data_IF_748541927439
#
_entry.id   IF_748541927439
#
_cell.length_a   1.000
_cell.length_b   1.000
_cell.length_c   1.000
_cell.angle_alpha   90.00
_cell.angle_beta   90.00
_cell.angle_gamma   90.00
#
_symmetry.space_group_name_H-M   'P 1'
#
loop_
_entity.id
_entity.type
_entity.pdbx_description
1 polymer ?
#
# COMPACT_ATOMS: atom_id res chain seq x y z
N UNK A 1 9.94 13.78 -26.19
CA UNK A 1 9.03 13.98 -25.07
C UNK A 1 8.69 12.20 -24.91
N UNK A 2 8.27 11.55 -25.90
CA UNK A 2 7.73 9.99 -25.84
C UNK A 2 9.06 9.33 -24.71
N UNK A 3 10.72 9.38 -24.75
CA UNK A 3 11.59 8.65 -24.16
C UNK A 3 10.71 9.49 -22.72
N UNK A 4 10.77 10.32 -22.31
CA UNK A 4 10.09 10.71 -21.18
C UNK A 4 9.28 10.06 -20.25
N UNK A 5 8.42 9.52 -21.22
CA UNK A 5 6.38 8.57 -20.75
C UNK A 5 7.17 7.04 -20.40
N UNK A 6 8.60 6.42 -21.34
CA UNK A 6 9.16 5.25 -20.95
C UNK A 6 10.03 5.44 -19.36
N UNK A 7 10.34 6.34 -19.23
CA UNK A 7 10.76 6.18 -17.59
C UNK A 7 9.72 5.62 -16.17
N UNK A 8 8.44 6.71 -16.53
CA UNK A 8 7.57 6.18 -15.59
C UNK A 8 7.45 4.76 -15.30
N UNK A 9 7.12 3.83 -15.98
CA UNK A 9 7.00 2.39 -15.70
C UNK A 9 8.44 2.10 -15.22
N UNK A 10 9.76 2.31 -15.51
CA UNK A 10 11.06 1.71 -15.32
C UNK A 10 11.25 2.27 -13.60
N UNK A 11 11.04 3.83 -13.30
CA UNK A 11 10.84 3.81 -11.82
C UNK A 11 9.47 3.28 -11.37
N UNK A 12 8.72 3.28 -11.72
CA UNK A 12 7.59 2.32 -11.07
C UNK A 12 8.05 0.73 -10.66
N UNK A 13 8.79 -0.20 -11.83
CA UNK A 13 9.36 -1.39 -11.47
C UNK A 13 10.43 -0.96 -10.43
N UNK A 14 11.50 0.00 -10.41
CA UNK A 14 13.00 -0.10 -9.42
C UNK A 14 12.17 0.49 -8.02
N UNK A 15 10.85 1.34 -8.30
CA UNK A 15 10.39 1.27 -6.58
C UNK A 15 9.69 -0.45 -6.15
N UNK A 16 9.44 -1.20 -6.64
CA UNK A 16 8.48 -1.97 -6.48
C UNK A 16 9.77 -3.28 -6.16
N UNK A 17 10.64 -3.33 -6.66
CA UNK A 17 11.73 -3.96 -6.25
C UNK A 17 12.22 -3.54 -4.79
N UNK A 18 13.15 -2.37 -4.76
CA UNK A 18 12.62 -1.82 -3.68
C UNK A 18 12.12 -1.85 -2.46
N UNK A 19 11.29 -1.72 -2.71
CA UNK A 19 9.85 -2.11 -1.39
C UNK A 19 9.62 -3.80 -1.19
N UNK A 20 10.27 -4.64 -1.98
CA UNK A 20 10.34 -6.12 -1.79
C UNK A 20 11.53 -6.37 -0.74
N UNK A 21 13.16 -5.91 -1.62
CA UNK A 21 13.91 -5.39 -0.70
C UNK A 21 13.75 -5.06 0.71
N UNK A 22 13.15 -4.39 0.73
CA UNK A 22 13.03 -3.49 2.81
C UNK A 22 11.63 -4.15 3.16
N UNK A 23 10.85 -4.80 2.27
CA UNK A 23 9.57 -5.77 3.12
C UNK A 23 10.95 -7.21 3.83
N UNK A 24 11.44 -7.55 3.09
CA UNK A 24 12.39 -8.97 3.37
C UNK A 24 13.29 -8.45 4.32
N UNK A 25 13.56 -6.86 3.92
CA UNK A 25 14.40 -6.76 5.13
C UNK A 25 13.95 -6.95 6.66
N UNK A 26 12.78 -6.02 6.91
CA UNK A 26 11.73 -5.50 7.45
C UNK A 26 11.47 -6.76 8.44
N UNK A 27 10.91 -7.27 7.47
CA UNK A 27 10.14 -9.08 8.37
C UNK A 27 11.41 -9.86 8.78
N UNK A 28 12.98 -9.90 8.34
CA UNK A 28 13.48 -10.40 9.25
C UNK A 28 13.95 -10.20 10.29
N UNK A 29 13.74 -8.93 11.13
CA UNK A 29 13.74 -8.51 12.00
C UNK A 29 13.50 -9.14 13.60
N UNK A 30 13.73 -9.02 14.00
CA UNK A 30 12.83 -9.63 15.56
C UNK A 30 11.66 -9.20 16.46
N UNK A 31 10.74 -9.77 16.03
CA UNK A 31 9.28 -9.60 16.76
C UNK A 31 9.21 -9.17 18.18
N UNK A 32 10.60 -9.72 19.12
CA UNK A 32 10.34 -9.87 20.13
C UNK A 32 9.62 -10.97 20.89
N UNK A 33 9.38 -10.72 21.68
CA UNK A 33 8.43 -11.59 23.26
C UNK A 33 7.30 -12.13 22.46
N UNK A 34 6.88 -13.76 22.78
CA UNK A 34 5.25 -14.12 22.63
C UNK A 34 4.26 -13.05 22.76
N UNK A 35 4.16 -12.58 23.88
CA UNK A 35 3.69 -11.85 24.28
C UNK A 35 3.40 -10.43 23.78
N UNK A 36 4.09 -9.76 22.99
CA UNK A 36 4.37 -8.92 21.84
C UNK A 36 3.99 -9.22 20.15
N UNK A 37 4.21 -10.61 19.99
CA UNK A 37 3.87 -11.05 18.75
C UNK A 37 2.44 -11.53 18.54
N UNK A 38 1.68 -11.70 19.98
CA UNK A 38 0.29 -11.69 20.22
C UNK A 38 -0.77 -10.43 20.11
N UNK A 39 0.02 -9.83 20.65
CA UNK A 39 -0.12 -8.33 20.36
C UNK A 39 -0.48 -7.85 19.60
N UNK A 40 0.83 -7.88 18.34
CA UNK A 40 0.92 -7.42 17.73
C UNK A 40 -0.18 -7.87 16.69
N UNK A 41 -0.67 -9.86 16.66
CA UNK A 41 -1.52 -10.80 15.92
C UNK A 41 -2.95 -9.84 15.72
N UNK A 42 -3.15 -8.87 17.09
CA UNK A 42 -4.58 -8.71 17.50
C UNK A 42 -4.80 -7.08 16.49
N UNK A 43 -3.39 -6.65 16.62
CA UNK A 43 -3.51 -5.33 15.60
C UNK A 43 -3.72 -5.31 14.55
N UNK A 44 -2.81 -6.74 13.81
CA UNK A 44 -2.79 -7.09 12.47
C UNK A 44 -4.12 -7.56 12.22
N UNK A 45 -4.78 -8.09 13.05
CA UNK A 45 -6.44 -8.52 12.53
C UNK A 45 -7.24 -7.54 12.48
N UNK A 46 -7.02 -6.22 13.61
CA UNK A 46 -7.99 -5.56 13.50
C UNK A 46 -7.47 -4.27 12.08
N UNK A 47 -6.52 -4.55 11.65
CA UNK A 47 -6.11 -3.14 10.82
C UNK A 47 -6.78 -4.10 9.10
N UNK A 48 -6.84 -5.21 8.96
CA UNK A 48 -7.31 -5.86 8.18
C UNK A 48 -8.47 -5.97 7.96
N UNK A 49 -9.05 -6.05 9.41
CA UNK A 49 -10.80 -6.05 9.29
C UNK A 49 -11.26 -3.88 8.65
N UNK A 50 -10.43 -3.85 9.48
CA UNK A 50 -10.57 -2.49 8.78
C UNK A 50 -10.60 -1.86 7.33
N UNK A 51 -9.65 -2.41 6.52
CA UNK A 51 -9.09 -2.69 5.31
C UNK A 51 -10.41 -2.92 4.78
N UNK A 52 -10.97 -4.00 5.04
CA UNK A 52 -12.18 -5.25 4.02
C UNK A 52 -13.70 -4.18 4.33
N UNK A 53 -13.65 -3.53 5.42
CA UNK A 53 -14.72 -2.63 5.69
C UNK A 53 -14.61 -1.39 4.68
N UNK A 54 -13.40 -0.96 4.88
CA UNK A 54 -13.02 0.31 3.75
C UNK A 54 -13.21 -0.24 2.42
N UNK A 55 -12.48 -1.38 1.88
CA UNK A 55 -12.66 -1.42 0.64
C UNK A 55 -14.27 -1.54 0.06
N UNK A 56 -15.29 -2.49 0.71
CA UNK A 56 -16.46 -2.18 0.57
C UNK A 56 -17.04 -0.89 0.07
N UNK A 57 -16.96 0.24 0.97
CA UNK A 57 -17.00 1.70 1.04
C UNK A 57 -16.23 2.16 -0.91
N UNK A 58 -15.37 1.94 -0.93
CA UNK A 58 -14.43 2.25 -2.08
C UNK A 58 -14.80 1.28 -3.37
N UNK A 59 -15.24 0.25 -3.10
CA UNK A 59 -15.76 -0.78 -4.48
C UNK A 59 -17.43 0.22 -4.83
N UNK A 60 -18.31 0.71 -3.87
CA UNK A 60 -19.27 1.19 -4.30
C UNK A 60 -19.23 2.31 -5.29
N UNK A 61 -17.79 3.29 -4.47
CA UNK A 61 -17.24 4.97 -4.82
C UNK A 61 -16.58 4.56 -6.36
N UNK A 62 -16.10 3.28 -6.79
CA UNK A 62 -15.69 2.91 -7.70
C UNK A 62 -16.61 3.00 -8.76
N UNK A 63 -17.13 2.03 -8.46
CA UNK A 63 -18.95 1.96 -8.97
C UNK A 63 -19.49 2.99 -9.49
N UNK A 64 -19.58 3.37 -8.84
CA UNK A 64 -20.57 5.35 -8.94
C UNK A 64 -20.01 6.24 -9.73
N UNK A 65 -18.51 6.37 -9.60
CA UNK A 65 -17.75 7.48 -10.40
C UNK A 65 -17.20 6.89 -11.69
N UNK A 66 -17.56 5.64 -11.71
CA UNK A 66 -16.87 4.64 -13.19
C UNK A 66 -18.28 4.82 -14.17
N UNK A 67 -19.33 4.88 -13.08
CA UNK A 67 -20.90 5.20 -13.88
C UNK A 67 -20.53 6.38 -14.54
N UNK A 68 -20.32 7.59 -13.55
CA UNK A 68 -20.24 8.81 -14.08
C UNK A 68 -19.52 9.29 -15.07
N UNK A 69 -18.46 8.62 -14.91
CA UNK A 69 -17.27 8.85 -16.40
C UNK A 69 -17.39 8.46 -17.58
N UNK A 70 -18.32 6.96 -17.59
CA UNK A 70 -18.89 6.54 -18.84
C UNK A 70 -19.95 7.41 -19.31
N UNK A 71 -20.76 8.18 -18.52
CA UNK A 71 -21.92 9.07 -19.04
C UNK A 71 -21.26 10.01 -19.49
N UNK A 72 -20.32 10.86 -18.71
CA UNK A 72 -19.32 11.68 -19.31
C UNK A 72 -18.37 11.44 -20.45
N UNK A 73 -18.09 10.47 -20.66
CA UNK A 73 -17.31 9.99 -21.94
C UNK A 73 -17.97 9.86 -23.06
N UNK A 74 -19.62 9.34 -22.93
CA UNK A 74 -20.45 9.67 -23.84
C UNK A 74 -20.89 10.76 -24.55
N UNK A 75 -21.10 11.80 -23.87
CA UNK A 75 -21.68 13.30 -24.03
C UNK A 75 -20.27 14.54 -24.24
N UNK A 76 -19.21 13.70 -24.38
CA UNK A 76 -18.05 15.11 -24.59
C UNK A 76 -17.16 14.62 -25.45
N UNK A 77 -17.08 14.59 -26.54
CA UNK A 77 -16.76 14.24 -27.78
C UNK A 77 -15.03 14.04 -27.69
N UNK A 78 -14.58 15.19 -26.60
CA UNK A 78 -13.13 15.41 -26.49
C UNK A 78 -12.67 14.18 -25.69
N UNK A 79 -13.25 13.23 -24.63
CA UNK A 79 -13.54 12.30 -23.67
C UNK A 79 -13.12 10.86 -24.21
N UNK A 80 -12.13 10.09 -24.35
CA UNK A 80 -12.29 8.68 -24.67
C UNK A 80 -12.54 8.00 -23.30
N UNK A 81 -12.94 6.70 -24.01
CA UNK A 81 -13.77 5.98 -23.10
C UNK A 81 -12.39 5.07 -21.78
N UNK A 82 -11.55 5.14 -22.66
CA UNK A 82 -10.13 4.32 -22.26
C UNK A 82 -9.76 5.31 -21.15
N UNK A 83 -10.54 6.37 -20.03
CA UNK A 83 -10.51 7.05 -19.31
C UNK A 83 -11.07 6.26 -18.01
N UNK A 84 -12.25 5.55 -18.60
CA UNK A 84 -12.89 4.73 -17.41
C UNK A 84 -11.95 3.50 -17.09
N UNK A 85 -11.77 2.68 -18.07
CA UNK A 85 -10.28 1.92 -18.06
C UNK A 85 -9.28 1.99 -17.38
N UNK A 86 -8.51 2.91 -17.43
CA UNK A 86 -7.52 4.05 -17.05
C UNK A 86 -7.83 3.86 -14.89
N UNK A 87 -9.22 4.66 -14.89
CA UNK A 87 -9.81 4.97 -13.73
C UNK A 87 -9.72 3.44 -12.68
N UNK A 88 -10.47 2.63 -13.53
CA UNK A 88 -10.77 1.19 -12.72
C UNK A 88 -9.28 0.80 -12.48
N UNK A 89 -8.79 0.75 -13.19
CA UNK A 89 -6.97 0.29 -13.41
C UNK A 89 -5.92 0.97 -12.29
N UNK A 90 -6.40 1.98 -12.01
CA UNK A 90 -6.08 2.84 -11.29
C UNK A 90 -6.33 2.35 -9.62
N UNK A 91 -7.48 2.50 -9.66
CA UNK A 91 -8.15 2.02 -8.20
C UNK A 91 -8.08 0.62 -7.37
N UNK A 92 -8.16 -0.43 -8.87
CA UNK A 92 -7.35 -1.62 -8.18
C UNK A 92 -5.64 -1.76 -7.69
N UNK A 93 -4.84 -0.76 -8.59
CA UNK A 93 -3.53 -0.42 -7.76
C UNK A 93 -3.39 0.09 -6.36
N UNK A 94 -4.46 0.92 -6.57
CA UNK A 94 -4.38 2.24 -5.05
C UNK A 94 -4.79 1.01 -3.85
N UNK A 95 -5.67 0.19 -4.38
CA UNK A 95 -6.01 -0.64 -3.51
C UNK A 95 -5.10 -1.80 -3.01
N UNK A 96 -4.68 -2.35 -4.20
CA UNK A 96 -3.46 -3.67 -3.92
C UNK A 96 -2.14 -3.04 -2.88
N UNK A 97 -1.86 -1.95 -3.33
CA UNK A 97 -0.79 -0.97 -2.68
C UNK A 97 -1.59 -0.96 -1.25
N UNK A 98 -2.17 0.19 -0.57
CA UNK A 98 -2.98 0.42 0.61
C UNK A 98 -3.23 -1.54 1.52
N UNK A 99 -3.70 -2.38 1.07
CA UNK A 99 -3.22 -3.60 1.05
C UNK A 99 -1.84 -3.61 1.45
N UNK A 100 -1.17 -3.94 1.08
CA UNK A 100 0.26 -4.42 0.96
C UNK A 100 1.26 -3.31 2.34
N UNK A 101 0.81 -2.45 1.78
CA UNK A 101 0.89 -1.66 2.93
C UNK A 101 0.50 -1.14 4.21
N UNK A 102 -0.60 -1.43 4.56
CA UNK A 102 -0.59 -2.39 5.74
C UNK A 102 -0.23 -3.06 6.29
N UNK A 103 -0.13 -4.30 5.69
CA UNK A 103 0.20 -5.06 5.97
C UNK A 103 1.67 -4.88 6.84
N UNK A 104 2.57 -4.87 6.20
CA UNK A 104 4.18 -3.81 6.28
C UNK A 104 3.97 -3.14 7.22
N UNK A 105 3.31 -1.80 7.47
CA UNK A 105 2.94 -1.07 8.27
C UNK A 105 2.87 -1.96 10.00
N UNK A 106 1.82 -2.20 9.92
CA UNK A 106 1.39 -3.63 11.08
C UNK A 106 2.78 -4.47 11.72
N UNK A 107 3.37 -5.05 10.88
CA UNK A 107 4.37 -5.63 10.79
C UNK A 107 6.19 -5.03 11.27
N UNK A 108 6.04 -4.13 11.01
CA UNK A 108 6.63 -3.54 11.56
C UNK A 108 6.72 -2.44 12.90
N UNK A 109 5.57 -2.28 13.33
CA UNK A 109 5.59 -1.95 14.30
C UNK A 109 5.86 -2.44 15.62
N UNK A 110 5.96 -3.70 15.96
CA UNK A 110 6.25 -4.86 16.75
C UNK A 110 7.73 -4.52 16.56
N UNK A 111 8.09 -4.89 15.44
CA UNK A 111 9.79 -5.00 15.28
C UNK A 111 10.29 -3.47 15.89
N UNK A 112 9.76 -2.89 15.47
CA UNK A 112 10.48 -1.12 15.77
C UNK A 112 10.49 -1.26 17.29
N UNK A 113 9.18 -1.49 18.05
CA UNK A 113 8.99 -1.85 19.47
C UNK A 113 10.50 -2.39 20.06
N UNK A 114 10.32 -4.25 19.72
CA UNK A 114 11.81 -4.40 19.98
C UNK A 114 13.02 -3.83 19.76
N UNK A 115 13.19 -3.51 18.28
CA UNK A 115 14.27 -2.63 18.38
C UNK A 115 14.45 -1.59 19.37
N UNK A 116 13.64 -1.22 20.03
CA UNK A 116 13.80 0.38 20.78
C UNK A 116 14.10 -0.07 22.05
N UNK A 117 14.00 -1.66 22.39
CA UNK A 117 14.71 -2.27 23.75
C UNK A 117 16.17 -1.92 23.72
N UNK A 118 16.69 -1.95 22.43
CA UNK A 118 18.24 -2.56 22.51
C UNK A 118 18.69 -1.15 21.84
N UNK A 119 18.22 0.02 20.90
CA UNK A 119 18.40 0.92 21.26
C UNK A 119 17.76 1.94 19.91
N UNK A 120 17.94 3.76 20.12
CA UNK A 120 17.03 4.11 19.51
C UNK A 120 17.17 4.40 18.21
N UNK A 121 18.45 4.40 17.53
CA UNK A 121 19.06 4.26 16.25
C UNK A 121 18.45 3.19 15.27
N UNK A 122 18.16 2.07 16.29
CA UNK A 122 17.71 0.89 15.46
C UNK A 122 16.36 0.96 15.40
N UNK A 123 15.71 1.43 16.67
CA UNK A 123 14.39 1.38 16.52
C UNK A 123 13.29 2.27 15.18
N UNK A 124 14.44 3.81 15.00
CA UNK A 124 14.66 4.64 13.46
C UNK A 124 14.38 4.00 12.33
N UNK A 125 15.56 2.87 12.13
CA UNK A 125 16.41 1.96 11.00
C UNK A 125 15.15 1.20 10.61
N UNK A 126 14.27 0.58 11.43
CA UNK A 126 13.13 -0.19 11.52
C UNK A 126 12.10 0.17 10.94
N UNK A 127 11.72 1.50 11.40
CA UNK A 127 10.46 2.53 11.53
C UNK A 127 10.65 2.90 10.39
N UNK A 128 11.38 3.55 9.33
CA UNK A 128 11.73 4.36 8.63
C UNK A 128 12.04 3.13 7.12
N UNK A 129 12.18 2.46 7.55
CA UNK A 129 12.54 1.30 6.21
C UNK A 129 10.85 0.80 6.41
N UNK A 130 10.31 0.38 7.05
CA UNK A 130 8.71 0.26 7.10
C UNK A 130 7.87 0.84 6.63
N UNK A 131 8.21 2.16 7.16
CA UNK A 131 7.53 3.04 6.29
C UNK A 131 7.51 3.37 5.05
N UNK A 132 8.86 3.64 4.59
CA UNK A 132 9.19 4.09 3.01
C UNK A 132 8.48 2.63 1.98
N UNK A 133 7.89 1.64 2.68
CA UNK A 133 7.13 0.67 1.67
C UNK A 133 6.35 1.35 1.65
N UNK A 134 5.54 1.85 2.29
CA UNK A 134 4.08 2.47 2.23
C UNK A 134 4.32 3.78 1.12
#
# INVERSE_FOLDING_TARGET
MENILLLIPVFGIVGLIYMFVLRNWVVKQDSGSEKMTKLAAYIKEGALAFLNAEYRILAIFVVVAGALLVIVSSIVETTHWFIVVAFVIGAVFSAVAGNIGMRIATDSNVRTTEAARTSLPQALKVSFRGGTVM
#
